data_IF_509931686627
#
_entry.id   IF_509931686627
#
_cell.length_a   1.000
_cell.length_b   1.000
_cell.length_c   1.000
_cell.angle_alpha   90.00
_cell.angle_beta   90.00
_cell.angle_gamma   90.00
#
_symmetry.space_group_name_H-M   'P 1'
#
loop_
_entity.id
_entity.type
_entity.pdbx_description
1 polymer ?
#
# COMPACT_ATOMS: atom_id res chain seq x y z
N UNK A 1 -10.32 7.46 -14.96
CA UNK A 1 -9.59 6.90 -13.80
C UNK A 1 -10.34 6.42 -12.66
N UNK A 2 -10.16 5.49 -12.11
CA UNK A 2 -10.90 4.95 -10.57
C UNK A 2 -10.94 6.07 -9.15
N UNK A 3 -12.30 6.15 -8.93
CA UNK A 3 -12.18 7.43 -7.84
C UNK A 3 -12.45 6.33 -6.38
N UNK A 4 -11.77 7.04 -5.76
CA UNK A 4 -12.01 6.28 -4.30
C UNK A 4 -12.88 7.28 -3.16
N UNK A 5 -13.76 8.20 -3.94
CA UNK A 5 -15.03 8.68 -3.22
C UNK A 5 -15.62 8.02 -2.35
N UNK A 6 -15.98 6.75 -2.71
CA UNK A 6 -17.12 5.48 -2.73
C UNK A 6 -16.96 3.88 -3.19
N UNK A 7 -16.67 3.46 -2.14
CA UNK A 7 -16.59 2.08 -2.73
C UNK A 7 -17.73 1.30 -1.74
N UNK A 8 -18.01 0.96 -3.19
CA UNK A 8 -18.58 -0.71 -2.91
C UNK A 8 -18.25 -2.00 -2.88
N UNK A 9 -18.43 -2.86 -1.85
CA UNK A 9 -18.38 -4.22 -1.79
C UNK A 9 -19.54 -5.14 -2.51
N UNK A 10 -19.47 -5.83 -3.52
CA UNK A 10 -20.36 -6.58 -3.92
C UNK A 10 -20.10 -7.67 -3.96
N UNK A 11 -20.31 -9.59 -3.89
CA UNK A 11 -19.53 -10.43 -3.17
C UNK A 11 -18.32 -10.75 -2.75
N UNK A 12 -17.90 -9.73 -2.16
CA UNK A 12 -16.92 -9.72 -1.49
C UNK A 12 -15.61 -8.96 -2.42
N UNK A 13 -15.76 -8.65 -3.34
CA UNK A 13 -15.37 -7.31 -4.40
C UNK A 13 -15.14 -6.15 -4.24
N UNK A 14 -14.63 -5.30 -4.09
CA UNK A 14 -13.97 -3.94 -3.91
C UNK A 14 -14.55 -3.57 -4.87
N UNK A 15 -15.78 -2.56 -5.60
CA UNK A 15 -15.99 -2.46 -6.88
C UNK A 15 -16.30 -0.50 -6.78
N UNK A 16 -15.21 0.39 -7.60
CA UNK A 16 -14.94 2.08 -7.61
C UNK A 16 -15.70 2.44 -9.02
N UNK A 17 -16.41 3.42 -8.20
CA UNK A 17 -16.79 4.65 -9.97
C UNK A 17 -15.57 4.67 -10.60
N UNK A 18 -15.91 5.35 -11.55
CA UNK A 18 -14.60 5.95 -12.38
C UNK A 18 -15.18 8.00 -12.28
N UNK A 19 -14.01 8.83 -12.34
CA UNK A 19 -14.43 9.62 -12.13
C UNK A 19 -14.79 11.03 -12.61
N UNK A 20 -14.98 10.49 -14.72
CA UNK A 20 -15.63 10.90 -15.12
C UNK A 20 -17.26 10.61 -15.94
N UNK A 21 -16.88 9.07 -15.74
CA UNK A 21 -18.09 8.14 -16.43
C UNK A 21 -18.57 7.51 -15.52
N UNK A 22 -20.19 8.21 -15.50
CA UNK A 22 -21.08 7.60 -14.15
C UNK A 22 -21.46 5.93 -14.64
N UNK A 23 -21.21 5.35 -15.77
CA UNK A 23 -21.37 4.12 -15.87
C UNK A 23 -20.08 3.17 -16.60
N UNK A 24 -19.22 3.78 -15.95
CA UNK A 24 -18.00 2.75 -15.78
C UNK A 24 -17.34 2.63 -14.47
N UNK A 25 -16.77 1.86 -14.00
CA UNK A 25 -16.58 1.09 -12.73
C UNK A 25 -15.70 -0.05 -12.67
N UNK A 26 -14.68 0.38 -11.47
CA UNK A 26 -13.12 -0.54 -11.65
C UNK A 26 -13.67 -2.02 -10.78
N UNK A 27 -13.26 -2.88 -11.10
CA UNK A 27 -13.22 -3.77 -9.78
C UNK A 27 -11.71 -4.22 -9.25
N UNK A 28 -11.46 -4.38 -8.08
CA UNK A 28 -10.20 -4.95 -7.79
C UNK A 28 -10.16 -6.35 -7.22
N UNK A 29 -9.37 -7.08 -7.62
CA UNK A 29 -8.85 -8.39 -8.03
C UNK A 29 -9.43 -9.09 -6.81
N UNK A 30 -9.69 -10.70 -7.62
CA UNK A 30 -10.99 -11.67 -6.74
C UNK A 30 -9.71 -12.13 -6.01
N UNK A 31 -10.50 -13.27 -5.37
CA UNK A 31 -9.56 -14.47 -4.86
C UNK A 31 -8.85 -15.13 -5.72
N UNK A 32 -7.67 -15.51 -5.11
CA UNK A 32 -6.42 -16.24 -6.05
C UNK A 32 -6.96 -17.78 -6.25
N UNK A 33 -6.79 -17.96 -7.15
CA UNK A 33 -7.49 -19.25 -7.63
C UNK A 33 -6.28 -20.07 -8.84
N UNK A 34 -6.26 -21.39 -9.11
CA UNK A 34 -5.42 -21.96 -10.05
C UNK A 34 -5.90 -21.66 -11.36
N UNK A 35 -4.89 -20.96 -12.31
CA UNK A 35 -5.34 -21.10 -14.08
C UNK A 35 -6.07 -22.16 -14.62
N UNK A 36 -6.39 -21.63 -15.66
CA UNK A 36 -7.04 -22.98 -16.71
C UNK A 36 -6.09 -22.98 -18.09
N UNK A 37 -5.55 -24.42 -18.66
CA UNK A 37 -4.49 -24.77 -19.27
C UNK A 37 -5.61 -24.20 -20.54
N UNK A 38 -5.45 -23.64 -21.84
CA UNK A 38 -5.87 -23.04 -22.94
C UNK A 38 -6.37 -24.30 -23.57
N UNK A 39 -7.89 -23.83 -24.03
CA UNK A 39 -8.73 -24.77 -24.54
C UNK A 39 -9.56 -25.88 -23.91
N UNK A 40 -9.35 -26.03 -22.35
CA UNK A 40 -9.88 -26.47 -21.63
C UNK A 40 -10.07 -26.03 -20.31
N UNK A 41 -10.71 -26.57 -19.59
CA UNK A 41 -11.26 -26.34 -17.93
C UNK A 41 -10.82 -26.49 -17.17
N UNK A 42 -9.78 -27.31 -17.89
CA UNK A 42 -8.39 -28.12 -16.63
C UNK A 42 -7.64 -27.70 -15.97
N UNK A 43 -7.31 -27.52 -14.83
CA UNK A 43 -6.40 -26.82 -14.04
C UNK A 43 -5.32 -27.12 -14.12
N UNK A 44 -4.20 -25.77 -14.32
CA UNK A 44 -3.30 -25.70 -14.85
C UNK A 44 -2.49 -26.09 -13.62
N UNK A 45 -2.49 -27.00 -13.11
CA UNK A 45 -1.26 -27.83 -12.11
C UNK A 45 -1.27 -28.94 -12.14
N UNK A 46 0.37 -29.45 -12.28
CA UNK A 46 0.65 -30.95 -12.43
C UNK A 46 2.09 -31.21 -11.16
N UNK A 47 1.54 -32.48 -10.79
CA UNK A 47 2.63 -32.65 -9.66
C UNK A 47 3.23 -34.08 -10.19
N UNK A 48 4.69 -34.14 -10.42
CA UNK A 48 5.12 -35.32 -11.03
C UNK A 48 5.88 -35.94 -9.63
N UNK A 49 6.33 -37.21 -9.62
CA UNK A 49 7.09 -37.55 -8.34
C UNK A 49 7.84 -38.58 -9.22
N UNK A 50 9.45 -38.59 -8.79
CA UNK A 50 10.06 -39.45 -9.59
C UNK A 50 10.97 -40.51 -8.47
N UNK A 51 11.46 -41.31 -8.74
CA UNK A 51 12.26 -42.45 -7.79
C UNK A 51 13.84 -42.65 -8.43
N UNK A 52 14.77 -42.84 -7.88
CA UNK A 52 15.90 -43.38 -8.60
C UNK A 52 15.72 -44.28 -8.81
N UNK A 53 16.51 -44.74 -10.50
CA UNK A 53 16.76 -45.88 -11.30
C UNK A 53 17.10 -47.43 -10.74
N UNK A 54 18.40 -47.07 -9.69
CA UNK A 54 18.59 -47.44 -8.90
C UNK A 54 18.53 -47.46 -7.65
N UNK A 55 18.30 -48.25 -6.31
CA UNK A 55 18.55 -48.02 -4.88
C UNK A 55 19.64 -48.02 -4.16
N UNK A 56 20.10 -47.33 -3.44
CA UNK A 56 21.37 -47.00 -2.76
C UNK A 56 22.31 -46.32 -4.42
N UNK A 57 22.09 -45.38 -5.30
CA UNK A 57 23.38 -44.53 -6.07
C UNK A 57 23.18 -43.46 -5.69
N UNK A 58 23.26 -43.17 -4.69
CA UNK A 58 23.21 -41.82 -3.93
C UNK A 58 22.66 -40.85 -4.92
N UNK A 59 21.53 -40.60 -6.11
CA UNK A 59 20.27 -40.42 -6.08
C UNK A 59 19.49 -40.26 -5.41
N UNK A 60 18.85 -39.35 -4.57
CA UNK A 60 17.46 -39.30 -3.67
C UNK A 60 16.45 -39.06 -5.04
N UNK A 61 15.23 -39.78 -5.01
CA UNK A 61 14.07 -39.56 -5.64
C UNK A 61 13.51 -37.99 -5.13
N UNK A 62 12.36 -37.84 -5.84
CA UNK A 62 11.79 -36.17 -5.45
C UNK A 62 10.88 -35.95 -6.63
N UNK A 63 10.44 -35.02 -6.31
CA UNK A 63 9.14 -34.25 -7.03
C UNK A 63 9.01 -33.00 -7.48
N UNK A 64 8.20 -32.44 -8.44
CA UNK A 64 8.01 -31.02 -9.45
C UNK A 64 6.65 -30.81 -9.46
N UNK A 65 6.20 -29.72 -8.82
CA UNK A 65 4.45 -29.32 -8.48
C UNK A 65 5.06 -28.43 -9.71
N UNK A 66 3.94 -28.05 -10.79
CA UNK A 66 3.79 -26.85 -11.32
C UNK A 66 2.44 -26.33 -11.27
N UNK A 67 2.32 -25.00 -11.02
CA UNK A 67 1.47 -24.29 -11.43
C UNK A 67 0.96 -23.25 -11.64
N UNK A 68 -0.06 -22.76 -12.04
CA UNK A 68 0.02 -21.18 -12.76
C UNK A 68 -1.66 -20.33 -11.80
N UNK A 69 -1.46 -19.49 -11.48
CA UNK A 69 -2.47 -18.93 -10.59
C UNK A 69 -2.87 -17.66 -10.65
N UNK A 70 -4.35 -17.59 -10.92
CA UNK A 70 -5.15 -16.15 -11.62
C UNK A 70 -5.73 -15.32 -10.38
N UNK A 71 -6.19 -14.12 -10.35
CA UNK A 71 -7.01 -13.31 -9.38
C UNK A 71 -8.05 -12.62 -10.31
N UNK A 72 -8.37 -13.91 -11.55
CA UNK A 72 -9.72 -13.29 -12.64
C UNK A 72 -11.03 -12.85 -11.57
N UNK A 73 -11.84 -12.11 -11.62
CA UNK A 73 -13.82 -12.34 -11.16
C UNK A 73 -13.73 -12.98 -11.97
N UNK A 74 -14.53 -14.12 -11.26
CA UNK A 74 -15.45 -15.43 -11.53
C UNK A 74 -16.55 -14.73 -12.44
N UNK A 75 -16.91 -15.23 -13.93
CA UNK A 75 -18.07 -14.73 -14.52
C UNK A 75 -19.69 -14.38 -13.54
N UNK A 76 -19.49 -15.65 -12.47
CA UNK A 76 -20.83 -15.64 -11.42
C UNK A 76 -20.57 -14.46 -10.82
N UNK A 77 -19.83 -14.21 -9.98
CA UNK A 77 -19.64 -12.90 -9.26
C UNK A 77 -19.60 -11.50 -10.07
N UNK A 78 -19.00 -11.24 -11.75
CA UNK A 78 -18.90 -10.52 -12.67
C UNK A 78 -20.88 -10.34 -12.60
N UNK A 79 -21.24 -11.26 -12.86
CA UNK A 79 -22.93 -10.91 -13.40
C UNK A 79 -23.46 -10.75 -12.08
N UNK A 80 -23.16 -10.43 -10.93
CA UNK A 80 -23.90 -9.98 -9.61
C UNK A 80 -23.53 -8.78 -9.07
N UNK A 81 -22.13 -8.65 -9.40
CA UNK A 81 -21.97 -7.01 -8.99
C UNK A 81 -22.41 -6.58 -10.43
N UNK A 82 -22.25 -6.87 -12.06
CA UNK A 82 -23.35 -6.01 -13.06
C UNK A 82 -24.49 -5.60 -12.69
N UNK A 83 -25.12 -6.43 -11.79
CA UNK A 83 -26.66 -6.48 -11.93
C UNK A 83 -26.69 -5.32 -10.31
N UNK A 84 -26.36 -5.67 -9.53
CA UNK A 84 -26.06 -5.37 -9.06
C UNK A 84 -25.84 -3.04 -8.62
N UNK A 85 -25.15 -3.08 -9.76
CA UNK A 85 -24.62 -1.30 -10.56
C UNK A 85 -25.69 -1.01 -11.34
N UNK A 86 -26.60 -1.67 -11.84
CA UNK A 86 -27.22 -1.59 -12.51
C UNK A 86 -28.50 -0.74 -11.84
N UNK A 87 -28.72 -0.79 -10.39
CA UNK A 87 -29.61 -0.01 -9.47
C UNK A 87 -28.93 0.94 -8.64
N UNK A 88 -27.79 1.14 -9.17
CA UNK A 88 -27.02 2.44 -8.47
C UNK A 88 -27.60 3.90 -8.52
N UNK A 89 -27.73 4.76 -8.38
CA UNK A 89 -28.05 5.64 -8.68
C UNK A 89 -27.10 6.78 -9.94
N UNK A 90 -28.16 7.16 -10.72
CA UNK A 90 -27.34 8.13 -12.05
C UNK A 90 -26.69 6.68 -13.17
N UNK A 91 -27.06 5.62 -12.94
CA UNK A 91 -26.04 4.54 -13.84
C UNK A 91 -27.29 3.95 -15.08
N UNK A 92 -26.71 3.90 -16.12
CA UNK A 92 -28.12 3.17 -17.21
C UNK A 92 -27.50 2.69 -17.88
N UNK A 93 -25.86 2.03 -18.38
CA UNK A 93 -25.74 0.87 -18.57
C UNK A 93 -24.04 0.52 -17.56
N UNK A 94 -24.05 0.04 -17.17
CA UNK A 94 -22.83 -0.12 -16.00
C UNK A 94 -21.55 -1.04 -17.23
N UNK A 95 -20.28 -0.60 -17.15
CA UNK A 95 -19.03 -1.31 -18.11
C UNK A 95 -18.61 -1.26 -16.69
N UNK A 96 -18.14 -3.00 -17.10
CA UNK A 96 -17.32 -3.55 -15.57
C UNK A 96 -15.73 -3.54 -15.87
N UNK A 97 -14.71 -2.91 -15.59
CA UNK A 97 -13.74 -3.22 -15.74
C UNK A 97 -12.25 -3.49 -14.97
N UNK A 98 -11.40 -4.58 -15.07
CA UNK A 98 -10.26 -4.25 -13.70
C UNK A 98 -9.64 -2.95 -13.70
N UNK A 99 -8.76 -2.83 -12.31
CA UNK A 99 -8.38 -1.87 -12.02
C UNK A 99 -7.15 -1.93 -12.87
N UNK A 100 -6.18 -0.94 -13.56
CA UNK A 100 -5.03 -0.89 -14.60
C UNK A 100 -3.62 -1.10 -12.95
N UNK A 101 -2.97 -2.66 -13.60
CA UNK A 101 -1.97 -2.12 -12.06
C UNK A 101 -0.15 -1.49 -13.04
N UNK A 102 -0.55 -0.90 -12.00
CA UNK A 102 1.21 0.13 -12.54
C UNK A 102 2.39 -1.17 -12.76
N UNK A 103 2.38 -1.84 -11.45
CA UNK A 103 3.69 -2.87 -11.25
C UNK A 103 3.10 -3.76 -9.99
N UNK A 104 3.75 -4.74 -9.81
CA UNK A 104 3.51 -6.00 -8.80
C UNK A 104 4.22 -6.65 -8.57
N UNK A 105 4.33 -7.64 -7.52
CA UNK A 105 5.36 -8.91 -7.12
C UNK A 105 4.22 -9.92 -6.91
N UNK A 106 5.11 -11.08 -6.85
CA UNK A 106 4.06 -12.59 -6.91
C UNK A 106 4.75 -13.13 -6.20
N UNK A 107 4.52 -13.89 -4.91
CA UNK A 107 5.44 -14.84 -4.15
C UNK A 107 4.72 -15.93 -3.37
N UNK A 108 5.32 -17.41 -4.16
CA UNK A 108 5.01 -18.79 -3.90
C UNK A 108 5.17 -19.16 -1.83
N UNK A 109 4.15 -19.61 -1.11
CA UNK A 109 4.52 -20.47 0.08
C UNK A 109 4.18 -22.01 -0.36
N UNK A 110 5.12 -22.86 -0.07
CA UNK A 110 5.02 -24.23 0.13
C UNK A 110 5.49 -24.76 1.12
N UNK A 111 5.29 -25.39 2.20
CA UNK A 111 5.33 -25.99 2.77
C UNK A 111 6.55 -25.03 3.87
N UNK A 112 7.54 -25.14 3.65
CA UNK A 112 8.55 -24.45 4.70
C UNK A 112 9.52 -23.72 3.77
N UNK A 113 8.99 -22.92 2.10
CA UNK A 113 9.62 -22.05 1.63
C UNK A 113 8.99 -21.11 1.46
N UNK A 114 9.21 -19.92 1.25
CA UNK A 114 8.42 -18.45 0.50
C UNK A 114 9.46 -17.57 -0.11
N UNK A 115 8.86 -17.43 -1.65
CA UNK A 115 9.30 -16.11 -2.16
C UNK A 115 8.90 -16.67 -3.56
N UNK A 116 9.51 -15.78 -4.34
CA UNK A 116 9.09 -15.66 -5.41
C UNK A 116 9.93 -16.27 -6.54
N UNK A 117 9.91 -16.57 -7.72
CA UNK A 117 11.08 -16.98 -8.47
C UNK A 117 12.15 -17.37 -8.13
N UNK A 118 13.33 -18.38 -8.56
CA UNK A 118 14.71 -17.95 -8.20
C UNK A 118 15.00 -18.18 -6.69
N UNK A 119 13.87 -18.81 -5.63
CA UNK A 119 14.14 -18.98 -4.10
C UNK A 119 14.16 -19.77 -4.30
N UNK A 120 15.91 -20.31 -3.34
CA UNK A 120 16.34 -21.46 -3.40
C UNK A 120 16.38 -21.60 -1.34
N UNK A 121 15.86 -22.70 -1.27
CA UNK A 121 15.81 -22.59 0.82
C UNK A 121 17.54 -23.09 0.99
N UNK A 122 17.77 -22.09 1.61
CA UNK A 122 19.10 -21.46 2.61
C UNK A 122 18.62 -21.47 3.67
N UNK A 123 20.46 -22.12 4.07
CA UNK A 123 20.34 -23.14 5.84
C UNK A 123 20.03 -24.00 6.12
N UNK A 124 20.57 -24.83 7.04
CA UNK A 124 20.11 -26.09 8.12
C UNK A 124 18.75 -25.39 8.64
N UNK A 125 17.52 -25.75 8.09
CA UNK A 125 16.86 -25.38 9.43
C UNK A 125 16.84 -25.97 10.32
N UNK A 126 15.94 -26.29 11.75
CA UNK A 126 16.79 -26.64 12.99
C UNK A 126 16.05 -28.39 13.13
N UNK A 127 15.50 -28.74 12.04
CA UNK A 127 15.87 -29.92 11.50
C UNK A 127 16.72 -30.72 10.12
N UNK A 128 17.19 -29.80 9.66
CA UNK A 128 18.17 -30.06 8.67
C UNK A 128 17.15 -30.38 7.29
N UNK A 129 15.83 -29.86 7.56
CA UNK A 129 15.12 -30.92 6.03
C UNK A 129 14.57 -29.49 5.20
N UNK A 130 14.51 -29.59 4.27
CA UNK A 130 13.93 -28.99 2.96
C UNK A 130 12.66 -29.60 2.58
N UNK A 131 11.74 -29.64 2.68
CA UNK A 131 10.50 -30.02 2.15
C UNK A 131 10.25 -29.38 0.10
N UNK A 132 10.12 -27.97 0.38
CA UNK A 132 10.84 -27.26 -1.21
C UNK A 132 12.09 -27.12 -1.09
N UNK A 133 13.12 -27.36 -1.94
CA UNK A 133 14.42 -27.13 -2.32
C UNK A 133 14.36 -25.80 -2.79
N UNK A 134 13.31 -25.95 -4.17
CA UNK A 134 13.57 -24.63 -5.16
C UNK A 134 12.32 -23.92 -5.20
N UNK A 135 11.75 -22.42 -5.48
CA UNK A 135 10.78 -21.97 -6.17
C UNK A 135 11.54 -21.22 -7.26
N UNK A 136 11.02 -21.96 -8.56
CA UNK A 136 11.47 -21.46 -9.59
C UNK A 136 9.71 -20.51 -10.31
N UNK A 137 9.86 -19.44 -11.11
CA UNK A 137 8.96 -19.11 -11.90
C UNK A 137 8.72 -17.76 -11.94
N UNK A 138 7.63 -16.80 -11.81
CA UNK A 138 7.55 -15.12 -11.70
C UNK A 138 8.21 -14.84 -10.50
N UNK A 139 8.42 -13.50 -10.68
CA UNK A 139 8.60 -12.91 -9.38
C UNK A 139 7.40 -11.47 -9.79
N UNK A 140 7.26 -11.35 -10.97
CA UNK A 140 6.24 -10.05 -11.08
C UNK A 140 4.88 -11.21 -12.34
N UNK A 141 3.55 -10.82 -11.50
CA UNK A 141 2.87 -11.55 -12.72
C UNK A 141 2.48 -10.90 -13.89
N UNK A 142 1.29 -11.63 -14.60
CA UNK A 142 1.35 -10.61 -16.13
C UNK A 142 0.73 -9.48 -16.15
N UNK A 143 0.82 -8.76 -14.42
CA UNK A 143 0.11 -7.29 -14.97
C UNK A 143 -1.45 -7.01 -16.17
N UNK A 144 -1.88 -7.79 -16.89
CA UNK A 144 -3.50 -8.13 -16.98
C UNK A 144 -4.08 -8.16 -16.61
N UNK A 145 -5.10 -8.37 -16.55
CA UNK A 145 -6.60 -8.28 -15.81
C UNK A 145 -7.09 -9.27 -15.11
N UNK A 146 -6.10 -10.86 -15.22
CA UNK A 146 -5.73 -11.54 -14.80
C UNK A 146 -4.92 -12.14 -13.73
N UNK A 147 -3.89 -11.22 -14.02
CA UNK A 147 -2.70 -11.27 -13.03
C UNK A 147 -2.30 -13.22 -12.91
N UNK A 148 -1.80 -13.50 -14.13
CA UNK A 148 -1.18 -14.98 -14.22
C UNK A 148 0.22 -15.08 -13.25
N UNK A 149 0.43 -15.91 -12.41
CA UNK A 149 1.39 -16.06 -12.29
C UNK A 149 1.91 -17.86 -12.49
N UNK A 150 3.15 -18.49 -12.83
CA UNK A 150 3.43 -19.42 -13.09
C UNK A 150 4.51 -19.80 -11.69
N UNK A 151 4.66 -20.82 -11.32
CA UNK A 151 5.42 -21.28 -10.44
C UNK A 151 5.62 -23.07 -10.80
N UNK A 152 6.76 -22.96 -10.40
CA UNK A 152 7.88 -25.17 -10.32
C UNK A 152 8.25 -25.18 -9.17
N UNK A 153 7.77 -26.05 -8.46
CA UNK A 153 8.44 -26.45 -6.77
C UNK A 153 9.17 -27.34 -7.47
N UNK A 154 10.43 -27.83 -7.04
CA UNK A 154 11.56 -28.55 -6.86
C UNK A 154 11.32 -29.46 -5.64
N UNK A 155 10.80 -30.27 -5.19
CA UNK A 155 10.69 -30.84 -3.85
C UNK A 155 11.96 -31.75 -3.83
N UNK A 156 12.35 -32.42 -2.75
CA UNK A 156 12.58 -33.48 -1.88
C UNK A 156 11.59 -34.82 -1.80
N UNK A 157 12.74 -35.91 -1.84
CA UNK A 157 11.63 -36.91 -1.52
C UNK A 157 10.45 -36.97 -0.44
N UNK A 158 10.50 -36.80 0.39
CA UNK A 158 9.66 -36.71 1.69
C UNK A 158 9.12 -35.33 1.23
N UNK A 159 9.37 -34.10 0.61
CA UNK A 159 8.98 -33.36 0.73
C UNK A 159 7.51 -33.84 -0.69
N UNK A 160 7.85 -34.28 -1.31
CA UNK A 160 7.23 -35.03 -2.72
C UNK A 160 6.09 -35.70 -2.08
N UNK A 161 6.29 -36.16 -0.75
CA UNK A 161 5.23 -37.50 -0.21
C UNK A 161 4.25 -36.49 0.78
N UNK A 162 5.18 -35.49 1.32
CA UNK A 162 4.36 -34.63 2.62
C UNK A 162 3.39 -33.82 1.42
N UNK A 163 3.58 -33.14 0.65
CA UNK A 163 2.41 -32.60 -0.90
C UNK A 163 1.44 -33.65 -1.20
N UNK A 164 1.90 -34.75 -1.38
CA UNK A 164 0.92 -35.61 -1.81
C UNK A 164 -0.41 -36.24 -1.11
N UNK A 165 0.25 -36.58 0.58
CA UNK A 165 -0.92 -36.93 1.16
C UNK A 165 -1.45 -35.59 1.88
N UNK A 166 -0.90 -33.87 1.69
CA UNK A 166 -1.72 -33.20 1.69
C UNK A 166 -2.81 -32.75 0.72
N UNK A 167 -2.39 -33.11 -0.38
CA UNK A 167 -3.47 -32.91 -1.12
C UNK A 167 -4.82 -34.18 -1.14
N UNK A 168 -4.24 -35.46 -0.78
CA UNK A 168 -5.19 -36.44 -0.73
C UNK A 168 -5.67 -36.49 0.35
N UNK A 169 -5.47 -35.41 1.43
CA UNK A 169 -6.38 -35.42 2.49
C UNK A 169 -7.13 -33.80 2.49
N UNK A 170 -7.52 -33.57 1.31
CA UNK A 170 -7.88 -31.84 1.28
C UNK A 170 -7.32 -30.83 1.89
N UNK A 171 -6.22 -31.02 1.67
CA UNK A 171 -4.79 -29.54 2.42
C UNK A 171 -4.79 -28.69 0.95
N UNK A 172 -4.53 -27.95 1.53
CA UNK A 172 -3.99 -26.85 0.83
C UNK A 172 -2.70 -25.97 0.83
N UNK A 173 -1.62 -26.94 0.61
CA UNK A 173 -0.21 -26.68 1.43
C UNK A 173 1.01 -25.95 0.89
N UNK A 174 -0.46 -25.07 -0.47
CA UNK A 174 0.36 -24.11 -1.50
C UNK A 174 -0.24 -22.94 -1.47
N UNK A 175 0.44 -21.82 -1.30
CA UNK A 175 -0.34 -20.90 -1.28
C UNK A 175 0.40 -19.48 -2.12
N UNK A 176 -0.24 -19.08 -3.09
CA UNK A 176 0.34 -17.45 -3.73
C UNK A 176 -0.12 -16.12 -3.24
N UNK A 177 0.89 -15.35 -2.88
CA UNK A 177 0.71 -13.78 -2.95
C UNK A 177 0.94 -13.53 -3.71
N UNK A 178 -0.05 -12.08 -3.41
CA UNK A 178 0.33 -10.94 -4.81
C UNK A 178 0.33 -9.70 -3.96
N UNK A 179 1.30 -8.74 -4.53
CA UNK A 179 1.10 -7.19 -4.18
C UNK A 179 1.27 -6.53 -5.13
N UNK A 180 0.42 -5.61 -5.24
CA UNK A 180 -0.11 -4.77 -6.55
C UNK A 180 -0.34 -3.83 -6.63
N UNK A 181 0.24 -2.70 -7.25
CA UNK A 181 0.07 -1.51 -7.44
C UNK A 181 -0.52 -0.77 -8.43
N UNK A 182 -1.91 0.25 -7.80
CA UNK A 182 -2.69 1.05 -8.70
C UNK A 182 -2.66 2.14 -8.52
N UNK A 183 -2.56 3.16 -9.29
CA UNK A 183 -3.33 4.71 -9.13
C UNK A 183 -4.63 4.73 -8.96
N UNK A 184 -5.03 5.64 -8.38
CA UNK A 184 -6.31 6.03 -8.12
C UNK A 184 -6.73 7.24 -7.71
N UNK A 185 -7.83 7.97 -7.84
CA UNK A 185 -7.73 9.28 -7.78
C UNK A 185 -8.56 9.62 -5.93
N UNK A 186 -7.89 10.51 -4.88
CA UNK A 186 -8.24 10.53 -3.67
C UNK A 186 -9.45 11.28 -4.27
N UNK A 187 -10.43 11.41 -3.17
CA UNK A 187 -11.40 12.56 -2.88
C UNK A 187 -10.80 14.25 -2.76
N UNK A 188 -11.16 14.83 -3.55
CA UNK A 188 -10.91 16.37 -3.22
C UNK A 188 -11.00 16.95 -1.34
N UNK A 189 -10.38 17.09 -0.76
CA UNK A 189 -10.91 17.44 0.18
C UNK A 189 -10.21 19.51 0.19
N UNK A 190 -11.59 19.98 0.00
CA UNK A 190 -11.96 21.49 -0.31
C UNK A 190 -12.63 22.06 0.64
N UNK A 191 -11.79 22.20 2.09
CA UNK A 191 -12.63 22.63 3.49
C UNK A 191 -12.03 24.15 3.67
N UNK A 192 -12.90 24.93 4.30
CA UNK A 192 -12.45 26.26 4.62
C UNK A 192 -12.17 26.02 6.58
N UNK A 193 -10.96 25.95 7.24
CA UNK A 193 -11.37 26.30 8.64
C UNK A 193 -11.26 27.33 9.50
N UNK A 194 -12.23 27.63 9.80
CA UNK A 194 -11.57 28.88 11.15
C UNK A 194 -11.63 28.71 12.86
N UNK A 195 -10.73 28.77 13.04
CA UNK A 195 -10.23 28.49 14.98
C UNK A 195 -9.91 29.55 15.52
N UNK A 196 -10.86 29.50 16.37
CA UNK A 196 -10.31 30.51 17.46
C UNK A 196 -9.59 29.91 18.44
N UNK A 197 -7.45 30.39 18.24
CA UNK A 197 -6.42 29.76 19.05
C UNK A 197 -6.53 29.79 20.62
N UNK A 198 -7.33 31.18 21.24
CA UNK A 198 -7.25 31.49 22.07
C UNK A 198 -8.73 30.52 23.38
N UNK A 199 -9.82 30.24 22.45
CA UNK A 199 -10.55 29.49 22.84
C UNK A 199 -10.31 28.00 23.21
N UNK A 200 -9.19 27.49 22.12
CA UNK A 200 -8.45 25.83 22.14
C UNK A 200 -8.08 25.98 22.95
N UNK A 201 -6.87 26.67 23.27
CA UNK A 201 -6.06 27.17 24.60
C UNK A 201 -6.50 26.97 25.48
N UNK A 202 -7.40 27.87 26.01
CA UNK A 202 -8.28 27.88 27.82
C UNK A 202 -8.84 26.44 27.44
N UNK A 203 -9.57 25.74 26.48
CA UNK A 203 -10.13 24.18 26.71
C UNK A 203 -9.08 23.16 27.07
N UNK A 204 -8.12 23.37 26.56
CA UNK A 204 -7.35 22.27 26.75
C UNK A 204 -6.14 22.60 28.06
N UNK A 205 -6.06 24.08 28.72
CA UNK A 205 -5.92 23.96 29.98
C UNK A 205 -6.61 23.77 31.04
N UNK A 206 -7.83 23.75 30.57
CA UNK A 206 -8.85 23.38 31.64
C UNK A 206 -8.91 21.65 31.77
N UNK A 207 -8.47 20.66 30.69
CA UNK A 207 -8.84 19.43 30.81
C UNK A 207 -7.80 19.00 31.50
N UNK A 208 -6.23 19.78 31.20
CA UNK A 208 -4.83 19.27 32.02
C UNK A 208 -5.14 19.62 33.24
N UNK A 209 -5.95 20.25 33.96
CA UNK A 209 -5.96 20.98 35.48
C UNK A 209 -6.82 19.86 36.14
N UNK A 210 -7.80 19.09 35.45
CA UNK A 210 -8.69 18.01 35.94
C UNK A 210 -8.42 16.15 35.84
N UNK A 211 -7.44 16.03 35.45
CA UNK A 211 -7.32 14.70 36.15
C UNK A 211 -5.16 14.12 35.04
N UNK A 212 -4.74 13.41 35.19
CA UNK A 212 -3.58 13.45 35.12
C UNK A 212 -3.14 12.05 34.22
N UNK A 213 -4.58 11.15 33.72
CA UNK A 213 -4.62 10.02 33.21
C UNK A 213 -5.56 9.85 32.05
N UNK A 214 -5.52 10.33 30.92
CA UNK A 214 -5.70 9.31 29.70
C UNK A 214 -5.94 10.28 28.45
N UNK A 215 -4.41 11.05 27.86
CA UNK A 215 -3.78 11.71 27.07
C UNK A 215 -4.33 11.31 26.07
N UNK A 216 -4.92 10.76 25.16
CA UNK A 216 -5.28 10.84 23.63
C UNK A 216 -7.16 10.34 23.67
N UNK A 217 -7.76 9.95 24.35
CA UNK A 217 -9.29 9.82 24.28
C UNK A 217 -9.71 11.34 24.53
N UNK A 218 -8.86 12.04 25.79
CA UNK A 218 -9.30 13.51 25.75
C UNK A 218 -8.98 14.36 24.67
N UNK A 219 -7.82 14.29 23.65
CA UNK A 219 -7.39 15.27 23.02
C UNK A 219 -8.67 15.02 21.91
N UNK A 220 -9.22 13.81 21.05
CA UNK A 220 -10.44 13.66 20.30
C UNK A 220 -11.61 14.23 21.21
N UNK A 221 -11.88 14.20 21.71
CA UNK A 221 -13.15 14.72 22.42
C UNK A 221 -12.97 15.59 22.79
N UNK A 222 -12.05 16.72 23.36
CA UNK A 222 -11.82 18.19 23.52
C UNK A 222 -11.48 18.87 22.04
N UNK A 223 -11.51 18.11 20.41
CA UNK A 223 -11.34 18.81 19.47
C UNK A 223 -12.94 18.58 18.99
N UNK A 224 -13.61 17.40 18.99
CA UNK A 224 -15.14 17.51 19.14
C UNK A 224 -16.18 18.64 19.65
N UNK A 225 -15.77 18.61 20.83
CA UNK A 225 -16.05 20.22 21.53
C UNK A 225 -16.07 21.11 21.28
N UNK A 226 -14.64 21.58 21.06
CA UNK A 226 -14.37 22.61 20.17
C UNK A 226 -15.49 22.82 18.95
N UNK A 227 -15.87 21.96 18.28
CA UNK A 227 -16.40 22.43 17.31
C UNK A 227 -17.53 22.72 17.52
N UNK A 228 -18.51 21.82 18.65
CA UNK A 228 -19.96 21.95 18.43
C UNK A 228 -20.06 22.85 19.39
N UNK A 229 -19.28 23.96 20.27
CA UNK A 229 -18.97 24.90 20.49
C UNK A 229 -18.40 26.00 19.61
N UNK A 230 -18.42 25.95 18.61
CA UNK A 230 -17.89 26.99 17.77
C UNK A 230 -16.72 27.73 17.52
N UNK A 231 -16.39 27.07 18.19
CA UNK A 231 -14.32 27.51 18.99
C UNK A 231 -13.44 27.05 17.17
N UNK A 232 -13.68 25.89 16.99
CA UNK A 232 -13.44 25.10 15.06
C UNK A 232 -14.15 25.36 14.63
N UNK A 233 -14.47 26.08 13.01
CA UNK A 233 -15.80 25.83 12.54
C UNK A 233 -15.09 25.71 10.97
N UNK A 234 -15.19 24.01 10.65
CA UNK A 234 -15.53 23.90 8.99
C UNK A 234 -16.17 23.66 8.30
N UNK A 235 -16.23 24.40 7.18
CA UNK A 235 -16.83 24.86 6.32
C UNK A 235 -16.25 23.37 4.88
N UNK A 236 -17.17 22.76 4.76
CA UNK A 236 -16.49 22.18 3.64
C UNK A 236 -17.10 22.63 2.18
N UNK A 237 -16.16 22.99 1.14
CA UNK A 237 -16.74 23.69 -0.18
C UNK A 237 -16.76 22.71 -1.24
N UNK A 238 -16.50 21.93 -1.15
CA UNK A 238 -16.64 20.54 -2.19
C UNK A 238 -17.21 19.51 -1.43
N UNK A 239 -18.33 18.70 -1.97
CA UNK A 239 -19.09 17.74 -1.42
C UNK A 239 -20.17 16.74 -2.55
N UNK A 240 -20.64 15.74 -2.57
CA UNK A 240 -21.18 15.23 -3.71
C UNK A 240 -22.60 14.77 -3.17
N UNK A 241 -22.74 13.92 -1.40
CA UNK A 241 -24.04 13.94 -0.88
C UNK A 241 -23.92 14.68 0.41
N UNK A 242 -24.90 14.59 1.57
CA UNK A 242 -24.89 14.78 2.67
C UNK A 242 -23.76 13.81 3.60
N UNK A 243 -23.48 12.73 3.37
CA UNK A 243 -22.70 11.16 3.85
C UNK A 243 -20.87 11.59 4.11
N UNK A 244 -20.77 12.19 2.26
CA UNK A 244 -19.43 12.89 1.49
C UNK A 244 -18.98 14.06 2.60
N UNK A 245 -20.18 15.21 2.54
CA UNK A 245 -19.66 16.68 3.22
C UNK A 245 -19.41 16.06 5.03
N UNK A 246 -19.62 14.87 5.62
CA UNK A 246 -19.57 14.58 7.34
C UNK A 246 -18.47 13.92 7.14
N UNK A 247 -18.03 13.04 6.22
CA UNK A 247 -17.09 12.13 5.93
C UNK A 247 -15.64 13.16 6.16
N UNK A 248 -16.02 14.30 5.07
CA UNK A 248 -14.89 15.18 4.85
C UNK A 248 -15.04 15.95 5.99
N UNK A 249 -15.74 16.63 6.51
CA UNK A 249 -16.26 17.65 7.68
C UNK A 249 -14.75 17.09 8.75
N UNK A 250 -15.16 15.58 9.02
CA UNK A 250 -13.98 14.38 9.93
C UNK A 250 -12.92 14.47 9.60
N UNK A 251 -12.51 14.49 8.40
CA UNK A 251 -11.30 14.46 7.52
C UNK A 251 -10.80 15.83 7.96
N UNK A 252 -11.48 16.78 7.76
CA UNK A 252 -10.89 18.23 8.08
C UNK A 252 -10.58 18.20 9.57
N UNK A 253 -11.50 17.48 10.56
CA UNK A 253 -11.28 17.91 11.80
C UNK A 253 -9.51 16.87 12.48
N UNK A 254 -9.90 15.55 11.65
CA UNK A 254 -8.59 14.91 12.02
C UNK A 254 -7.44 15.30 11.59
N UNK A 255 -7.04 15.85 10.27
CA UNK A 255 -6.41 16.77 9.78
C UNK A 255 -5.60 17.91 10.58
N UNK A 256 -6.63 18.81 10.55
CA UNK A 256 -6.37 20.26 11.86
C UNK A 256 -5.59 19.66 13.28
N UNK A 257 -6.40 18.44 13.76
CA UNK A 257 -5.85 17.92 15.39
C UNK A 257 -4.50 17.95 14.73
N UNK A 258 -4.32 16.76 14.11
CA UNK A 258 -2.70 16.63 13.83
C UNK A 258 -1.90 17.62 13.18
N UNK A 259 -2.04 17.98 13.01
CA UNK A 259 -0.95 20.08 12.31
C UNK A 259 -1.04 20.48 13.74
N UNK A 260 -1.98 21.00 14.34
CA UNK A 260 -2.15 21.82 15.86
C UNK A 260 -1.30 20.79 16.73
N UNK A 261 -1.47 19.74 16.64
CA UNK A 261 -0.51 18.98 17.99
C UNK A 261 0.77 18.62 17.64
N UNK A 262 1.50 18.82 16.42
CA UNK A 262 2.61 18.75 16.11
C UNK A 262 3.22 20.03 15.71
N UNK A 263 2.42 21.45 15.56
CA UNK A 263 3.09 22.47 15.63
C UNK A 263 2.90 22.66 17.38
N UNK A 264 2.17 22.76 17.91
CA UNK A 264 2.06 23.24 19.70
C UNK A 264 2.72 22.64 20.40
N UNK A 265 3.24 21.38 20.40
CA UNK A 265 3.62 20.46 21.06
C UNK A 265 5.12 19.76 20.38
N UNK A 266 5.77 20.56 19.69
CA UNK A 266 7.34 20.57 19.82
C UNK A 266 8.03 20.37 20.96
N UNK A 267 8.91 18.97 21.66
CA UNK A 267 9.47 18.61 22.62
C UNK A 267 10.44 19.75 22.79
N UNK A 268 10.51 20.68 23.81
CA UNK A 268 11.56 21.65 23.96
C UNK A 268 12.70 21.05 25.35
N UNK A 269 12.78 19.77 25.10
CA UNK A 269 13.53 18.94 26.27
C UNK A 269 14.73 18.58 25.19
N UNK A 270 15.79 19.13 24.85
CA UNK A 270 16.98 18.23 24.84
C UNK A 270 17.23 17.45 25.63
N UNK A 271 17.88 16.02 25.41
CA UNK A 271 17.90 15.41 26.35
C UNK A 271 19.19 15.62 26.91
N UNK A 272 19.99 16.00 28.26
CA UNK A 272 21.27 16.07 28.36
C UNK A 272 21.71 17.19 29.09
N UNK A 273 20.73 18.80 29.16
CA UNK A 273 20.81 20.07 29.84
C UNK A 273 20.08 20.05 30.99
N UNK A 274 20.78 19.24 32.10
CA UNK A 274 20.18 19.38 33.73
C UNK A 274 21.24 20.56 34.27
N UNK A 275 20.13 21.71 34.13
CA UNK A 275 20.72 22.92 34.52
C UNK A 275 21.20 23.10 35.96
N UNK A 276 22.69 22.84 35.90
CA UNK A 276 23.29 23.29 37.14
C UNK A 276 23.38 25.08 37.24
N UNK A 277 22.66 25.49 37.88
CA UNK A 277 23.03 26.63 38.72
C UNK A 277 21.88 27.04 39.04
N UNK A 278 22.24 27.47 40.77
CA UNK A 278 21.69 28.61 42.03
C UNK A 278 20.35 28.28 42.15
N UNK A 279 21.16 27.96 43.90
CA UNK A 279 20.33 28.02 45.39
C UNK A 279 19.14 29.66 44.83
N UNK A 280 17.91 29.41 45.46
CA UNK A 280 17.14 30.69 45.68
C UNK A 280 15.78 31.00 45.32
N UNK A 281 14.98 30.81 45.73
CA UNK A 281 13.85 31.47 45.07
C UNK A 281 12.40 30.68 44.39
N UNK A 282 11.45 29.81 45.08
CA UNK A 282 10.42 28.97 44.52
C UNK A 282 10.23 29.82 43.61
N UNK A 283 9.94 29.70 42.08
CA UNK A 283 9.42 30.50 40.78
C UNK A 283 9.07 28.19 40.09
N UNK A 284 7.69 28.45 39.81
CA UNK A 284 7.48 26.96 39.10
C UNK A 284 7.86 28.13 37.57
N UNK A 285 8.26 27.14 36.64
CA UNK A 285 8.85 27.52 35.54
C UNK A 285 7.36 27.58 34.70
N UNK A 286 6.83 28.46 34.88
CA UNK A 286 5.78 28.53 33.18
C UNK A 286 6.06 28.25 32.35
N UNK A 287 5.29 27.40 31.49
CA UNK A 287 5.89 27.05 30.33
C UNK A 287 6.00 28.14 29.09
N UNK A 288 6.74 28.25 28.23
CA UNK A 288 6.61 29.60 27.24
C UNK A 288 5.57 30.12 26.57
N UNK A 289 5.29 31.15 26.76
CA UNK A 289 4.07 31.57 25.49
C UNK A 289 4.45 30.74 23.99
N UNK A 290 3.10 30.47 23.14
CA UNK A 290 3.25 30.00 21.62
C UNK A 290 3.49 30.97 20.98
N UNK A 291 4.73 30.88 20.30
CA UNK A 291 4.83 31.70 19.33
C UNK A 291 3.74 31.82 17.97
N UNK A 292 2.93 33.15 18.08
CA UNK A 292 2.02 33.81 17.22
C UNK A 292 2.29 34.27 16.24
N UNK A 293 1.68 33.55 14.92
CA UNK A 293 2.11 34.02 13.80
C UNK A 293 1.71 35.62 13.37
N UNK A 294 2.52 36.73 13.19
CA UNK A 294 1.93 37.37 12.90
C UNK A 294 3.15 38.59 13.86
N UNK A 295 4.19 38.49 14.63
CA UNK A 295 5.04 39.87 15.17
C UNK A 295 6.21 39.45 14.46
N UNK A 296 6.02 40.52 13.60
CA UNK A 296 7.67 41.07 12.61
C UNK A 296 8.60 41.36 13.71
N UNK A 297 10.03 41.38 13.76
CA UNK A 297 10.98 41.89 14.27
C UNK A 297 11.85 42.10 13.03
N UNK A 298 12.17 43.85 12.41
CA UNK A 298 13.62 44.41 11.88
C UNK A 298 14.06 44.79 12.40
N UNK A 299 15.29 45.42 12.36
CA UNK A 299 16.49 44.53 11.47
C UNK A 299 17.70 44.06 12.37
N UNK A 300 18.45 43.00 11.31
CA UNK A 300 20.08 43.36 11.19
C UNK A 300 20.38 42.98 10.28
N UNK A 301 22.05 43.03 9.63
CA UNK A 301 21.88 43.68 7.86
C UNK A 301 23.09 42.66 7.25
N UNK A 302 23.14 42.20 6.36
CA UNK A 302 24.01 41.58 5.75
C UNK A 302 24.97 40.17 5.86
N UNK A 303 25.90 39.34 4.67
CA UNK A 303 24.98 39.38 3.65
C UNK A 303 24.88 38.27 2.79
N UNK A 304 25.00 38.04 1.86
CA UNK A 304 24.53 36.42 1.06
C UNK A 304 25.67 35.43 0.54
N UNK A 305 25.10 34.50 0.64
CA UNK A 305 26.10 33.52 -0.20
C UNK A 305 26.11 33.76 -1.64
N UNK A 306 26.56 33.85 -2.65
CA UNK A 306 26.57 33.47 -3.74
C UNK A 306 26.13 31.90 -4.42
N UNK A 307 25.44 32.12 -5.41
CA UNK A 307 25.22 30.54 -5.79
C UNK A 307 26.65 30.05 -7.04
N UNK A 308 27.05 28.95 -6.76
CA UNK A 308 27.99 28.30 -7.29
C UNK A 308 27.60 27.78 -8.98
N UNK A 309 27.89 28.20 -9.74
CA UNK A 309 27.63 27.76 -11.22
C UNK A 309 28.67 26.49 -11.52
N UNK A 310 27.69 25.82 -12.09
CA UNK A 310 28.01 24.36 -12.80
C UNK A 310 28.52 24.74 -13.76
N UNK A 311 29.95 24.32 -14.48
CA UNK A 311 30.53 24.75 -15.14
C UNK A 311 29.94 23.86 -16.65
N UNK A 312 29.78 24.48 -18.14
CA UNK A 312 29.16 24.27 -19.07
C UNK A 312 29.94 23.40 -19.51
N UNK A 313 30.25 22.26 -20.22
CA UNK A 313 31.09 21.67 -21.19
C UNK A 313 31.42 22.45 -22.23
N UNK A 314 32.61 22.47 -22.79
CA UNK A 314 32.91 22.96 -24.29
C UNK A 314 32.73 22.30 -25.32
N UNK A 315 32.42 22.94 -26.39
CA UNK A 315 32.43 22.44 -27.66
C UNK A 315 33.61 22.30 -28.13
N UNK A 316 34.23 21.10 -29.24
CA UNK A 316 35.38 21.21 -29.62
C UNK A 316 35.45 19.79 -30.52
N UNK A 317 35.42 19.90 -32.13
CA UNK A 317 35.94 19.14 -32.90
C UNK A 317 35.48 17.91 -32.92
N UNK A 318 34.95 17.34 -33.92
CA UNK A 318 34.82 15.67 -34.84
C UNK A 318 35.11 16.01 -36.46
N UNK A 319 36.21 15.54 -37.15
CA UNK A 319 36.88 14.17 -37.49
C UNK A 319 38.06 14.37 -38.33
N UNK A 320 38.31 13.06 -38.41
CA UNK A 320 38.34 12.47 -39.81
C UNK A 320 38.31 11.19 -39.84
N UNK A 321 37.09 10.59 -40.62
CA UNK A 321 36.92 9.90 -42.11
C UNK A 321 37.08 8.16 -41.56
N UNK A 322 36.39 7.69 -41.38
CA UNK A 322 36.06 6.41 -41.55
C UNK A 322 34.64 5.42 -42.35
N UNK A 323 34.95 4.75 -43.68
CA UNK A 323 33.74 4.79 -44.47
C UNK A 323 32.43 3.48 -44.34
N UNK A 324 31.45 3.72 -45.18
CA UNK A 324 30.28 2.89 -44.23
C UNK A 324 31.02 1.11 -45.34
N UNK A 325 30.30 0.47 -44.15
CA UNK A 325 30.33 -0.83 -44.23
C UNK A 325 28.88 -1.43 -44.92
N UNK A 326 28.27 -2.28 -46.08
CA UNK A 326 27.12 -2.56 -46.68
C UNK A 326 26.21 -3.37 -45.45
N UNK A 327 24.76 -3.40 -45.73
CA UNK A 327 23.78 -3.68 -44.88
C UNK A 327 23.82 -5.32 -46.13
N UNK A 328 23.28 -6.53 -45.69
CA UNK A 328 22.81 -7.94 -46.09
C UNK A 328 21.73 -7.69 -46.69
N UNK A 329 21.29 -8.47 -47.36
CA UNK A 329 19.86 -8.68 -48.02
C UNK A 329 19.41 -10.54 -47.46
N UNK A 330 18.95 -10.71 -47.01
CA UNK A 330 18.10 -11.91 -46.37
C UNK A 330 17.49 -12.78 -47.65
N UNK A 331 17.71 -14.06 -47.18
CA UNK A 331 17.35 -15.34 -48.03
C UNK A 331 15.34 -15.50 -47.57
#
# INVERSE_FOLDING_TARGET
MLSLERALTIDGISVFRDHADPNQFWYLPGPVQLGRRPGSNTPAFSFIKFKPAVAGGGVKGGGFAMLETTIDLPEKSRNKIVSALSAEPGVTQPALASVPFESGSVQCIALNLQGGGGTVASGTDVLGFHAVEEILGATTPSLDAQNRAAFSLKLSQEGAIILEQAFANGLAPIGVVYSLNYSAMRPALDVEITADFEGIYQEFKIGIEAQYMFFKVDIEAGFEKLKQSGAIKIKVIAFTDDQDSKDKEKWALDFFRDHMLSDWFEPTLTPGKMQNDSSGGGGIAVPGLPNIPGATPIPGTTPRPTPTVTPTPAAGQTPPGQTPATSPTPP
#
